data_IF_136758898928
#
_entry.id   IF_136758898928
#
_cell.length_a   1.000
_cell.length_b   1.000
_cell.length_c   1.000
_cell.angle_alpha   90.00
_cell.angle_beta   90.00
_cell.angle_gamma   90.00
#
_symmetry.space_group_name_H-M   'P 1'
#
loop_
_entity.id
_entity.type
_entity.pdbx_description
1 polymer ?
#
# COMPACT_ATOMS: atom_id res chain seq x y z
N UNK A 1 -28.27 14.53 9.52
CA UNK A 1 -27.70 14.54 7.67
C UNK A 1 -26.52 13.50 7.84
N UNK A 2 -26.99 12.36 8.11
CA UNK A 2 -25.86 11.13 8.15
C UNK A 2 -24.96 11.49 6.70
N UNK A 3 -23.73 12.16 6.89
CA UNK A 3 -23.03 11.76 5.41
C UNK A 3 -22.69 10.25 5.54
N UNK A 4 -22.64 9.51 4.63
CA UNK A 4 -22.39 8.27 4.39
C UNK A 4 -20.81 8.38 4.36
N UNK A 5 -19.79 7.73 5.47
CA UNK A 5 -18.40 7.94 4.84
C UNK A 5 -18.49 7.02 3.54
N UNK A 6 -17.56 7.29 2.88
CA UNK A 6 -17.05 6.72 1.16
C UNK A 6 -16.05 6.10 1.34
N UNK A 7 -16.41 4.89 1.57
CA UNK A 7 -14.74 4.39 1.26
C UNK A 7 -14.55 2.85 0.20
N UNK A 8 -13.56 3.29 -0.58
CA UNK A 8 -12.82 3.02 -1.81
C UNK A 8 -11.54 2.09 -1.40
N UNK A 9 -11.27 0.94 -2.03
CA UNK A 9 -9.99 0.28 -2.30
C UNK A 9 -9.40 0.82 -4.01
N UNK A 10 -8.49 1.15 -4.05
CA UNK A 10 -7.66 1.36 -5.59
C UNK A 10 -6.44 0.91 -5.13
N UNK A 11 -5.92 0.60 -6.76
CA UNK A 11 -4.12 0.39 -6.97
C UNK A 11 -3.79 1.72 -6.82
N UNK A 12 -2.60 1.60 -5.80
CA UNK A 12 -1.31 2.47 -5.56
C UNK A 12 -0.95 2.50 -6.79
N UNK A 13 -0.35 4.13 -7.09
CA UNK A 13 0.07 4.82 -7.65
C UNK A 13 1.55 5.50 -7.82
N UNK A 14 2.37 5.87 -8.52
CA UNK A 14 3.47 6.55 -8.14
C UNK A 14 3.38 7.72 -7.61
N UNK A 15 2.11 8.51 -7.67
CA UNK A 15 1.81 9.58 -6.48
C UNK A 15 1.64 9.27 -5.15
N UNK A 16 1.66 8.19 -5.03
CA UNK A 16 1.31 7.50 -3.20
C UNK A 16 2.53 7.25 -2.91
N UNK A 17 4.08 7.12 -3.33
CA UNK A 17 5.26 6.04 -2.62
C UNK A 17 5.56 7.25 -1.86
N UNK A 18 5.63 8.08 -1.70
CA UNK A 18 6.18 8.80 -0.35
C UNK A 18 5.01 8.84 0.59
N UNK A 19 4.11 8.59 0.26
CA UNK A 19 2.84 8.77 1.32
C UNK A 19 3.21 7.32 2.05
N UNK A 20 3.15 5.83 1.42
CA UNK A 20 3.46 4.51 2.12
C UNK A 20 4.92 4.51 2.35
N UNK A 21 5.50 5.58 1.61
CA UNK A 21 7.02 5.56 2.61
C UNK A 21 7.01 6.20 4.06
N UNK A 22 6.33 7.41 4.38
CA UNK A 22 6.15 7.64 5.81
C UNK A 22 5.54 7.13 6.45
N UNK A 23 4.17 6.44 6.13
CA UNK A 23 3.35 5.20 6.92
C UNK A 23 4.66 3.92 7.38
N UNK A 24 5.41 3.36 6.32
CA UNK A 24 6.43 2.14 6.13
C UNK A 24 7.90 2.60 7.27
N UNK A 25 8.06 3.91 7.22
CA UNK A 25 8.68 4.15 8.07
C UNK A 25 8.44 4.77 9.66
N UNK A 26 7.02 5.12 10.02
CA UNK A 26 6.59 5.11 10.88
C UNK A 26 6.97 4.62 12.43
N UNK A 27 7.65 4.91 13.55
CA UNK A 27 7.87 3.79 14.32
C UNK A 27 7.11 2.87 15.08
N UNK A 28 5.77 3.29 15.07
CA UNK A 28 4.74 2.55 15.62
C UNK A 28 4.33 1.54 14.27
N UNK A 29 4.80 1.57 13.34
CA UNK A 29 4.91 0.91 11.87
C UNK A 29 6.07 -0.40 12.09
N UNK A 30 6.66 0.33 11.94
CA UNK A 30 7.93 0.04 11.22
C UNK A 30 8.79 -0.93 12.67
N UNK A 31 8.41 -1.15 13.73
CA UNK A 31 8.77 -1.68 15.21
C UNK A 31 8.19 -3.38 14.48
N UNK A 32 6.81 -3.35 13.56
CA UNK A 32 6.38 -4.70 13.59
C UNK A 32 6.75 -4.92 11.88
N UNK A 33 7.84 -4.45 11.35
CA UNK A 33 8.14 -4.60 10.06
C UNK A 33 9.33 -5.20 10.38
N UNK A 34 9.72 -6.33 8.94
CA UNK A 34 10.75 -7.18 9.09
C UNK A 34 12.09 -6.05 8.91
N UNK A 35 11.64 -5.38 7.63
CA UNK A 35 13.30 -4.02 7.84
C UNK A 35 12.90 -3.26 8.93
N UNK A 36 14.10 -3.14 9.33
CA UNK A 36 14.69 -2.38 10.77
C UNK A 36 14.66 -1.05 10.63
N UNK A 37 15.85 -0.73 9.24
CA UNK A 37 16.41 0.00 9.07
C UNK A 37 15.07 1.16 8.82
N UNK A 38 15.74 2.74 8.74
CA UNK A 38 15.05 3.61 7.63
C UNK A 38 15.11 3.35 6.59
N UNK A 39 13.69 3.76 5.62
CA UNK A 39 13.66 3.15 4.24
C UNK A 39 13.95 4.46 3.52
N UNK A 40 14.92 4.34 2.76
CA UNK A 40 14.90 5.93 1.76
C UNK A 40 14.04 5.79 0.81
N UNK A 41 13.89 7.24 0.19
CA UNK A 41 12.87 7.27 -0.65
C UNK A 41 13.33 6.41 -2.23
N UNK A 42 14.47 6.46 -2.44
CA UNK A 42 15.53 5.58 -3.84
C UNK A 42 14.64 4.01 -3.50
N UNK A 43 15.04 3.58 -2.42
CA UNK A 43 14.97 2.00 -2.20
C UNK A 43 13.51 1.92 -2.30
N UNK A 44 12.71 2.81 -1.47
CA UNK A 44 11.24 2.29 -1.74
C UNK A 44 10.32 2.73 -3.32
N UNK A 45 11.02 3.78 -3.96
CA UNK A 45 10.52 3.76 -5.32
C UNK A 45 11.59 2.39 -5.82
N UNK A 46 12.46 1.80 -5.59
CA UNK A 46 13.07 0.71 -6.57
C UNK A 46 12.12 -0.53 -6.38
N UNK A 47 11.81 -0.40 -4.74
CA UNK A 47 10.75 -1.38 -4.34
C UNK A 47 9.23 -1.49 -5.12
N UNK A 48 8.50 -0.46 -4.99
CA UNK A 48 7.15 -0.06 -5.90
C UNK A 48 7.41 -0.62 -7.28
N UNK A 49 8.64 0.03 -8.15
CA UNK A 49 8.85 -0.08 -9.59
C UNK A 49 8.88 -1.92 -9.70
N UNK A 50 9.28 -2.45 -8.83
CA UNK A 50 9.40 -3.97 -8.81
C UNK A 50 7.89 -4.60 -8.57
N UNK A 51 7.62 -4.49 -7.46
CA UNK A 51 6.11 -5.04 -6.75
C UNK A 51 4.95 -4.44 -7.45
N UNK A 52 4.93 -3.32 -7.97
CA UNK A 52 3.54 -2.91 -9.47
C UNK A 52 3.43 -3.20 -10.65
N UNK A 53 4.75 -4.54 -11.16
CA UNK A 53 4.91 -4.69 -12.28
C UNK A 53 4.94 -6.67 -12.13
N UNK A 54 4.87 -7.00 -10.80
CA UNK A 54 4.48 -8.60 -10.36
C UNK A 54 3.04 -8.73 -10.29
N UNK A 55 2.75 -9.80 -11.67
CA UNK A 55 1.33 -10.11 -11.29
C UNK A 55 0.97 -10.89 -10.30
N UNK A 56 2.20 -11.27 -9.60
CA UNK A 56 1.11 -12.00 -8.50
C UNK A 56 1.51 -11.01 -7.16
N UNK A 57 1.23 -9.92 -7.30
CA UNK A 57 1.26 -8.66 -6.39
C UNK A 57 0.01 -8.04 -6.50
N UNK A 58 -0.83 -7.36 -5.54
CA UNK A 58 -1.79 -6.05 -5.88
C UNK A 58 -1.73 -4.93 -4.73
N UNK A 59 -0.96 -3.84 -4.78
CA UNK A 59 -0.54 -2.77 -4.31
C UNK A 59 -1.89 -2.17 -3.67
N UNK A 60 -2.70 -1.52 -2.81
CA UNK A 60 -3.76 -1.43 -2.65
C UNK A 60 -3.67 -0.18 -1.52
N UNK A 61 -4.44 1.16 -1.76
CA UNK A 61 -4.58 1.84 -0.92
C UNK A 61 -6.23 1.80 -0.72
N UNK A 62 -6.78 2.03 0.80
CA UNK A 62 -7.62 2.30 1.32
C UNK A 62 -7.89 3.67 1.29
N UNK A 63 -8.93 4.42 0.99
CA UNK A 63 -9.00 5.38 1.38
C UNK A 63 -10.76 6.21 1.83
N UNK A 64 -10.68 7.18 2.59
CA UNK A 64 -12.33 7.64 3.24
C UNK A 64 -12.55 8.93 2.48
N UNK A 65 -13.55 8.83 1.95
CA UNK A 65 -13.83 10.49 1.44
C UNK A 65 -12.58 10.90 0.33
N UNK A 66 -12.13 10.35 -0.41
CA UNK A 66 -10.41 10.46 -1.15
C UNK A 66 -9.20 10.73 -0.35
N UNK A 67 -9.34 10.73 0.63
CA UNK A 67 -8.41 10.52 2.27
C UNK A 67 -7.65 9.16 2.06
N UNK A 68 -6.48 9.08 1.91
CA UNK A 68 -5.86 7.89 1.98
C UNK A 68 -5.83 7.62 3.45
N UNK A 69 -6.39 6.83 3.86
CA UNK A 69 -6.68 5.37 5.38
C UNK A 69 -5.69 4.61 4.99
N UNK A 70 -5.25 3.81 4.64
CA UNK A 70 -4.19 2.66 4.84
C UNK A 70 -4.03 2.13 3.30
N UNK A 71 -2.65 1.15 3.67
CA UNK A 71 -1.92 -0.07 2.46
C UNK A 71 -2.26 -0.77 3.11
N UNK A 72 -2.93 -1.98 1.93
CA UNK A 72 -3.07 -3.36 1.92
C UNK A 72 -2.26 -3.90 0.77
N UNK A 73 -1.48 -4.99 1.16
CA UNK A 73 -0.85 -5.94 -0.23
C UNK A 73 -1.26 -7.38 0.06
N UNK A 74 -1.57 -8.24 -0.69
CA UNK A 74 -1.77 -9.19 -1.40
C UNK A 74 -0.76 -9.38 -2.16
N UNK A 75 -0.06 -10.80 -1.46
CA UNK A 75 0.87 -11.35 -1.98
C UNK A 75 0.62 -13.22 -2.49
N UNK A 76 0.88 -13.39 -3.81
CA UNK A 76 0.93 -14.79 -4.64
C UNK A 76 -0.74 -14.96 -4.90
N UNK A 77 -1.14 -13.87 -6.06
CA UNK A 77 -2.34 -13.70 -6.14
C UNK A 77 -2.28 -14.12 -7.19
N UNK A 78 -3.50 -15.27 -8.24
CA UNK A 78 -3.56 -15.71 -8.91
C UNK A 78 -4.63 -14.30 -10.28
N UNK A 79 -4.55 -14.58 -11.29
CA UNK A 79 -5.03 -14.59 -12.60
C UNK A 79 -6.43 -14.89 -12.66
N UNK A 80 -7.52 -13.96 -12.10
CA UNK A 80 -8.38 -14.57 -12.14
C UNK A 80 -9.22 -15.89 -10.94
N UNK A 81 -8.20 -16.00 -10.43
CA UNK A 81 -8.39 -16.84 -9.16
C UNK A 81 -9.74 -16.21 -7.77
N UNK A 82 -9.99 -17.32 -7.77
CA UNK A 82 -11.12 -16.67 -6.44
C UNK A 82 -10.76 -17.79 -5.65
N UNK A 83 -10.25 -17.45 -4.38
CA UNK A 83 -9.63 -18.50 -3.22
C UNK A 83 -11.55 -18.26 -2.34
N UNK A 84 -12.05 -19.29 -1.91
CA UNK A 84 -12.88 -19.85 -0.79
C UNK A 84 -12.74 -19.03 0.11
#
# INVERSE_FOLDING_TARGET
MFMSDSFLIRAMTEQDVELVLHWRNHIDIRRFMLTQHEISLEEHTMWFKRASTDPTRRLMLVEEDSQPLGFVQFSNVGVDEVSD
#
